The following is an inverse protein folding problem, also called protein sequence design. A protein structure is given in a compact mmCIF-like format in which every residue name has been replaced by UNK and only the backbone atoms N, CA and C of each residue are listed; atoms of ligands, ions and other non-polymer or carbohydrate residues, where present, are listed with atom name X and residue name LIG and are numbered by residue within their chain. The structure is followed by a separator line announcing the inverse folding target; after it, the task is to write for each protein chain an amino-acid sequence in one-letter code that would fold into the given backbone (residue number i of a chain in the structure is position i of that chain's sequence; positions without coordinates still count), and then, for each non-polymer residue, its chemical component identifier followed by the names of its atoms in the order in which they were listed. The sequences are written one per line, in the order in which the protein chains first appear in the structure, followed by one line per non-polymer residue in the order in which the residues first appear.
data_IF_143985985404
#
_entry.id   IF_143985985404
#
_cell.length_a   1.000
_cell.length_b   1.000
_cell.length_c   1.000
_cell.angle_alpha   90.00
_cell.angle_beta   90.00
_cell.angle_gamma   90.00
#
_symmetry.space_group_name_H-M   'P 1'
#
loop_
_entity.id
_entity.type
_entity.pdbx_description
1 polymer ?
#
# COMPACT_ATOMS: atom_id res chain seq x y z
N UNK A 1 -5.53 15.12 -9.10
CA UNK A 1 -7.10 16.16 -7.87
C UNK A 1 -8.10 14.90 -7.54
N UNK A 2 -8.45 14.41 -6.34
CA UNK A 2 -9.55 13.66 -6.19
C UNK A 2 -10.75 14.56 -6.13
N UNK A 3 -11.53 14.34 -6.94
CA UNK A 3 -12.50 15.13 -7.14
C UNK A 3 -13.77 15.10 -5.92
N UNK A 4 -14.25 13.47 -5.24
CA UNK A 4 -14.91 13.46 -4.47
C UNK A 4 -14.09 13.74 -3.16
N UNK A 5 -15.26 14.50 -2.30
CA UNK A 5 -15.07 14.99 -0.49
C UNK A 5 -14.50 13.46 -0.43
N UNK A 6 -13.17 13.66 1.00
CA UNK A 6 -12.77 12.81 1.66
C UNK A 6 -13.97 11.92 2.17
N UNK A 7 -14.34 10.82 1.71
CA UNK A 7 -14.99 9.59 2.45
C UNK A 7 -14.50 9.07 3.36
N UNK A 8 -15.31 8.49 4.48
CA UNK A 8 -15.02 7.54 5.64
C UNK A 8 -14.06 6.48 5.19
N UNK A 9 -13.16 5.84 5.37
CA UNK A 9 -12.20 4.87 5.00
C UNK A 9 -13.31 3.08 6.16
N UNK A 10 -14.36 3.76 6.85
CA UNK A 10 -14.76 2.55 7.41
C UNK A 10 -15.76 1.70 6.40
N UNK A 11 -15.51 0.66 5.91
CA UNK A 11 -15.75 -0.44 5.27
C UNK A 11 -17.32 -0.57 5.96
N UNK A 12 -17.93 -0.93 5.61
CA UNK A 12 -19.27 -1.44 5.48
C UNK A 12 -19.47 -2.45 6.94
N UNK A 13 -20.27 -2.58 7.47
CA UNK A 13 -20.42 -2.89 8.67
C UNK A 13 -20.35 -4.91 8.75
N UNK A 14 -21.10 -5.12 7.55
CA UNK A 14 -20.66 -7.06 6.97
C UNK A 14 -19.69 -7.15 6.78
N UNK A 15 -19.19 -6.30 6.12
CA UNK A 15 -17.53 -6.67 5.22
C UNK A 15 -16.57 -7.33 6.23
N UNK A 16 -16.23 -7.97 5.59
CA UNK A 16 -15.17 -9.38 6.35
C UNK A 16 -13.78 -8.95 6.71
N UNK A 17 -13.64 -7.84 6.16
CA UNK A 17 -11.99 -6.74 6.10
C UNK A 17 -12.95 -6.00 7.27
N UNK A 18 -13.47 -5.44 7.94
CA UNK A 18 -14.08 -4.71 8.78
C UNK A 18 -13.36 -5.01 9.62
N UNK A 19 -12.56 -4.75 10.67
CA UNK A 19 -12.09 -5.17 12.28
C UNK A 19 -12.31 -4.10 13.35
N UNK A 20 -12.84 -4.10 14.05
CA UNK A 20 -13.38 -3.47 15.20
C UNK A 20 -12.62 -3.68 16.27
N UNK A 21 -11.92 -2.47 17.20
CA UNK A 21 -11.56 -2.64 18.45
C UNK A 21 -12.71 -3.26 19.50
N UNK A 22 -12.12 -4.16 20.31
CA UNK A 22 -12.91 -5.08 21.12
C UNK A 22 -13.26 -3.83 22.36
N UNK A 23 -14.73 -3.70 22.51
CA UNK A 23 -14.62 -2.55 23.92
C UNK A 23 -15.36 -3.61 25.12
N UNK A 24 -13.76 -3.38 25.50
CA UNK A 24 -13.99 -3.91 27.03
C UNK A 24 -14.43 -3.48 28.18
N UNK A 25 -15.72 -4.06 29.26
CA UNK A 25 -15.94 -3.07 30.08
C UNK A 25 -15.31 -3.62 31.80
N UNK A 26 -15.88 -2.69 32.68
CA UNK A 26 -15.89 -3.47 34.09
C UNK A 26 -13.80 -3.79 34.27
N UNK A 27 -14.04 -5.06 35.21
CA UNK A 27 -12.40 -5.16 35.45
C UNK A 27 -11.56 -5.56 34.11
N UNK A 28 -12.51 -6.03 33.04
CA UNK A 28 -11.63 -6.50 32.23
C UNK A 28 -10.90 -5.19 31.36
N UNK A 29 -11.53 -4.20 31.39
CA UNK A 29 -11.55 -3.14 30.61
C UNK A 29 -9.99 -1.96 31.77
N UNK A 30 -10.58 -2.09 33.01
CA UNK A 30 -9.42 -2.08 33.88
C UNK A 30 -7.77 -2.56 33.82
N UNK A 31 -8.05 -3.82 33.70
CA UNK A 31 -7.02 -4.91 33.10
C UNK A 31 -5.99 -4.40 31.88
N UNK A 32 -6.97 -4.15 31.33
CA UNK A 32 -6.33 -3.95 29.43
C UNK A 32 -5.68 -2.87 29.66
N UNK A 33 -6.47 -2.22 30.55
CA UNK A 33 -5.80 -0.31 30.88
C UNK A 33 -4.26 -0.68 31.54
N UNK A 34 -4.33 -1.55 32.62
CA UNK A 34 -3.14 -1.15 32.97
C UNK A 34 -1.97 -1.91 32.28
N UNK A 35 -2.35 -2.65 31.27
CA UNK A 35 -1.85 -3.17 30.27
C UNK A 35 -1.12 -2.19 29.08
N UNK A 36 -1.66 -1.61 28.99
CA UNK A 36 -1.03 -0.53 27.80
C UNK A 36 -2.60 -0.63 26.66
N UNK A 37 -3.04 -1.07 26.86
CA UNK A 37 -3.91 -1.73 25.55
C UNK A 37 -4.70 -0.72 25.10
N UNK A 38 -4.94 0.49 25.61
CA UNK A 38 -5.47 1.53 24.92
C UNK A 38 -4.89 3.22 25.09
N UNK A 39 -3.07 2.38 25.12
CA UNK A 39 -2.21 3.88 24.63
C UNK A 39 -2.15 3.95 22.86
N UNK A 40 -1.38 5.12 22.98
CA UNK A 40 -2.06 5.54 21.44
C UNK A 40 -1.08 4.58 20.06
N UNK A 41 0.11 4.33 21.02
CA UNK A 41 0.95 3.01 20.06
C UNK A 41 0.46 1.93 20.29
N UNK A 42 -0.10 1.43 21.13
CA UNK A 42 -1.08 0.46 20.70
C UNK A 42 -1.86 -0.10 19.71
N UNK A 43 -2.53 1.60 20.07
CA UNK A 43 -3.95 1.26 18.47
C UNK A 43 -3.55 1.61 17.53
N UNK A 44 -2.14 2.45 17.35
CA UNK A 44 -1.84 2.40 16.32
C UNK A 44 -1.49 1.27 15.41
N UNK A 45 -0.57 0.62 15.83
CA UNK A 45 -0.12 -0.92 15.43
C UNK A 45 -1.22 -1.77 15.24
N UNK A 46 -2.19 -1.61 16.13
CA UNK A 46 -3.48 -2.42 15.61
C UNK A 46 -3.94 -1.78 14.40
N UNK A 47 -4.33 -0.62 14.56
CA UNK A 47 -4.61 0.53 12.85
C UNK A 47 -3.73 0.20 11.69
N UNK A 48 -2.59 -0.08 11.98
CA UNK A 48 -1.56 -0.60 10.68
C UNK A 48 -1.46 -1.96 10.71
N UNK A 49 -2.09 -2.66 11.09
CA UNK A 49 -1.95 -4.24 11.06
C UNK A 49 -3.42 -4.48 10.24
N UNK A 50 -4.25 -3.96 10.20
CA UNK A 50 -5.98 -3.45 10.10
C UNK A 50 -5.64 -3.30 8.07
N UNK A 51 -4.87 -2.04 7.96
CA UNK A 51 -4.52 -1.58 6.96
C UNK A 51 -3.70 -2.49 6.18
N UNK A 52 -2.35 -2.81 6.57
CA UNK A 52 -1.49 -3.77 5.76
C UNK A 52 -2.18 -5.10 5.52
N UNK A 53 -2.96 -6.27 6.27
CA UNK A 53 -4.10 -6.70 6.08
C UNK A 53 -4.75 -6.71 5.29
N UNK A 54 -5.39 -5.59 4.97
CA UNK A 54 -6.14 -5.26 3.63
C UNK A 54 -5.96 -5.21 2.15
N UNK A 55 -4.52 -4.06 2.55
CA UNK A 55 -3.53 -4.59 1.37
C UNK A 55 -2.99 -5.78 0.90
N UNK A 56 -2.59 -6.71 1.68
CA UNK A 56 -2.17 -7.68 1.31
C UNK A 56 -3.28 -8.60 1.00
N UNK A 57 -4.74 -8.54 1.58
CA UNK A 57 -5.89 -9.04 0.98
C UNK A 57 -6.85 -8.99 -0.65
N UNK A 58 -5.90 -7.84 -1.17
CA UNK A 58 -5.68 -7.48 -2.26
C UNK A 58 -4.65 -8.02 -3.42
N UNK A 59 -3.17 -8.06 -2.91
CA UNK A 59 -2.33 -8.44 -3.58
C UNK A 59 -2.67 -9.89 -3.92
N UNK A 60 -2.77 -10.42 -2.62
CA UNK A 60 -2.98 -12.05 -2.63
C UNK A 60 -3.56 -12.61 -3.61
N UNK A 61 -4.52 -11.36 -4.01
CA UNK A 61 -6.06 -12.45 -4.71
C UNK A 61 -5.41 -12.42 -6.60
N UNK A 62 -5.46 -13.78 -7.12
CA UNK A 62 -5.54 -13.93 -8.61
C UNK A 62 -5.78 -13.12 -9.10
N UNK A 63 -7.24 -12.71 -9.02
CA UNK A 63 -7.65 -11.99 -9.91
C UNK A 63 -7.27 -10.38 -10.16
N UNK A 64 -6.85 -9.74 -9.64
CA UNK A 64 -5.76 -8.20 -9.75
C UNK A 64 -4.62 -8.38 -10.86
N UNK A 65 -4.25 -9.92 -10.83
CA UNK A 65 -2.76 -10.40 -11.70
C UNK A 65 -3.89 -10.46 -13.10
N UNK A 66 -4.55 -11.23 -13.11
CA UNK A 66 -5.26 -11.63 -14.32
C UNK A 66 -5.92 -10.19 -14.93
N UNK A 67 -6.63 -9.20 -14.03
CA UNK A 67 -6.94 -8.62 -14.51
C UNK A 67 -6.25 -7.32 -15.00
N UNK A 68 -4.75 -7.26 -14.50
CA UNK A 68 -3.89 -6.38 -15.42
C UNK A 68 -3.21 -7.76 -16.20
N UNK A 69 -3.40 -8.48 -16.13
CA UNK A 69 -2.71 -9.18 -17.40
C UNK A 69 -0.92 -9.69 -16.94
N UNK A 70 -1.07 -9.45 -15.53
CA UNK A 70 0.62 -9.42 -14.60
C UNK A 70 0.53 -11.26 -14.36
N UNK A 71 2.19 -11.26 -14.76
CA UNK A 71 2.04 -12.73 -14.25
C UNK A 71 2.42 -12.64 -12.54
N UNK A 72 1.90 -13.58 -11.91
CA UNK A 72 2.45 -13.69 -10.54
C UNK A 72 3.48 -13.66 -9.89
N UNK A 73 4.52 -12.69 -9.86
CA UNK A 73 6.06 -13.12 -9.33
C UNK A 73 6.13 -12.16 -8.47
N UNK A 74 7.46 -12.44 -7.81
CA UNK A 74 8.39 -11.34 -6.86
C UNK A 74 8.02 -10.16 -7.29
N UNK A 75 9.01 -9.58 -8.10
CA UNK A 75 8.49 -8.71 -8.43
C UNK A 75 7.01 -7.97 -9.09
N UNK A 76 6.76 -8.37 -9.81
CA UNK A 76 4.90 -7.86 -9.83
C UNK A 76 4.26 -7.67 -8.66
N UNK A 77 4.32 -8.45 -7.59
CA UNK A 77 3.84 -8.52 -6.34
C UNK A 77 4.36 -7.72 -5.63
N UNK A 78 5.74 -7.43 -5.61
CA UNK A 78 6.69 -6.12 -4.89
C UNK A 78 6.22 -5.07 -5.17
N UNK A 79 5.88 -4.69 -6.82
CA UNK A 79 5.23 -3.40 -7.12
C UNK A 79 3.87 -3.00 -6.94
N UNK A 80 2.85 -4.23 -6.91
CA UNK A 80 1.98 -3.64 -6.71
C UNK A 80 1.94 -3.57 -5.12
N UNK A 81 2.77 -4.33 -3.85
CA UNK A 81 2.59 -3.77 -2.64
C UNK A 81 3.15 -2.04 -2.50
N UNK A 82 4.07 -1.90 -3.26
CA UNK A 82 4.58 -0.50 -3.41
C UNK A 82 3.67 0.45 -3.55
N UNK A 83 2.91 0.40 -4.90
CA UNK A 83 1.43 1.19 -5.36
C UNK A 83 0.39 1.10 -4.02
N UNK A 84 0.20 0.13 -3.50
CA UNK A 84 -0.30 0.26 -2.04
C UNK A 84 -0.35 0.57 -1.17
N UNK A 85 0.77 0.73 -0.62
CA UNK A 85 1.37 1.51 0.33
C UNK A 85 1.65 3.01 0.10
N UNK A 86 2.47 3.45 -1.20
CA UNK A 86 1.91 4.69 -1.85
C UNK A 86 0.46 5.28 -1.50
N UNK A 87 -0.80 5.14 -2.28
CA UNK A 87 -1.80 4.99 -1.93
C UNK A 87 -2.25 5.54 0.15
N UNK A 88 -1.63 4.05 0.36
CA UNK A 88 -2.51 4.12 1.97
C UNK A 88 -1.43 5.80 3.03
N UNK A 89 -0.11 5.43 2.65
CA UNK A 89 0.85 6.98 2.56
C UNK A 89 0.64 8.26 2.82
N UNK A 90 0.01 8.12 1.67
CA UNK A 90 -0.29 9.44 1.14
C UNK A 90 -1.76 9.87 1.47
N UNK A 91 -2.98 9.50 2.12
CA UNK A 91 -3.54 9.70 2.17
C UNK A 91 -3.36 9.22 3.95
N UNK A 92 -2.85 8.91 4.76
CA UNK A 92 -3.04 9.14 5.99
C UNK A 92 -1.99 10.03 6.39
N UNK A 93 -1.02 10.68 5.37
CA UNK A 93 -0.72 12.31 5.38
C UNK A 93 -1.48 13.16 5.51
N UNK A 94 -2.66 13.09 5.21
CA UNK A 94 -3.90 13.89 5.09
C UNK A 94 -4.30 14.25 6.68
N UNK A 95 -4.54 12.80 7.02
CA UNK A 95 -4.77 13.19 8.76
C UNK A 95 -4.03 13.80 9.55
N UNK A 96 -2.82 14.60 9.00
CA UNK A 96 -1.80 15.29 10.44
C UNK A 96 -0.93 14.57 10.55
N UNK A 97 -0.25 14.54 12.08
CA UNK A 97 0.47 14.10 12.61
C UNK A 97 0.34 12.92 13.16
N UNK A 98 -0.85 12.62 13.34
CA UNK A 98 -1.37 11.39 14.11
C UNK A 98 -1.16 10.30 13.02
N UNK A 99 -1.64 10.59 11.31
CA UNK A 99 -1.65 9.81 10.81
C UNK A 99 -0.18 9.47 9.98
N UNK A 100 0.82 10.57 10.49
CA UNK A 100 2.16 9.91 9.86
C UNK A 100 2.82 9.16 11.07
N UNK A 101 2.17 9.27 12.09
CA UNK A 101 2.54 8.25 13.55
C UNK A 101 1.67 6.42 12.73
N UNK A 102 0.71 6.93 12.53
CA UNK A 102 0.07 5.27 11.99
C UNK A 102 0.51 5.32 11.24
N UNK A 103 1.64 5.63 9.76
CA UNK A 103 1.70 5.59 8.49
C UNK A 103 3.59 4.84 9.03
N UNK A 104 4.00 5.37 9.69
CA UNK A 104 5.39 4.73 10.22
C UNK A 104 4.98 3.19 10.73
N UNK A 105 4.19 2.97 11.37
CA UNK A 105 4.13 1.23 11.87
C UNK A 105 3.64 0.70 10.96
N UNK A 106 2.40 1.52 9.72
CA UNK A 106 2.47 0.48 8.23
C UNK A 106 3.33 0.28 7.62
N UNK A 107 4.61 1.09 7.63
CA UNK A 107 5.56 0.84 6.67
C UNK A 107 6.63 -0.33 7.49
N UNK A 108 6.86 0.05 9.10
CA UNK A 108 7.62 -1.41 9.54
C UNK A 108 6.83 -2.36 9.41
N UNK A 109 5.60 -2.82 9.05
CA UNK A 109 4.95 -3.96 8.83
C UNK A 109 5.17 -4.42 7.27
N UNK A 110 5.01 -3.53 6.75
CA UNK A 110 5.36 -3.86 5.09
C UNK A 110 6.76 -4.06 4.99
N UNK A 111 7.85 -3.43 5.79
CA UNK A 111 9.69 -4.05 5.22
C UNK A 111 9.85 -5.03 6.24
N UNK A 112 9.05 -5.86 6.89
CA UNK A 112 8.88 -7.12 7.93
C UNK A 112 8.44 -8.21 6.79
N UNK A 113 7.35 -7.95 6.41
CA UNK A 113 6.89 -8.52 5.14
C UNK A 113 7.95 -8.71 3.76
N UNK A 114 8.27 -7.82 3.09
CA UNK A 114 8.96 -7.92 2.19
C UNK A 114 10.44 -8.48 2.43
N UNK A 115 11.21 -8.98 4.13
CA UNK A 115 12.53 -9.06 4.23
C UNK A 115 12.02 -10.72 4.34
N UNK A 116 10.76 -11.02 4.90
CA UNK A 116 10.19 -12.30 4.71
C UNK A 116 10.15 -13.07 3.26
N UNK A 117 10.06 -12.59 2.54
CA UNK A 117 9.08 -12.45 1.26
C UNK A 117 10.77 -13.30 0.48
N UNK A 118 11.52 -12.63 0.71
CA UNK A 118 12.85 -12.12 0.20
C UNK A 118 13.99 -13.30 0.38
N UNK A 119 13.75 -13.61 1.92
CA UNK A 119 14.71 -14.56 2.46
C UNK A 119 13.74 -15.91 2.28
N UNK A 120 11.99 -15.73 1.94
CA UNK A 120 11.42 -17.15 1.62
C UNK A 120 12.04 -17.41 -0.18
N UNK A 121 12.64 -16.39 -0.53
CA UNK A 121 12.73 -16.79 -2.48
C UNK A 121 14.25 -16.68 -1.90
N UNK A 122 14.75 -17.41 -1.47
CA UNK A 122 16.75 -17.75 -0.92
C UNK A 122 17.50 -17.35 -1.04
N UNK A 123 16.99 -16.14 -0.41
CA UNK A 123 18.17 -14.46 -0.44
C UNK A 123 18.12 -14.42 0.82
N UNK A 124 19.44 -15.42 1.27
CA UNK A 124 19.74 -15.44 2.96
C UNK A 124 20.97 -14.33 2.97
N UNK A 125 22.20 -14.46 2.54
CA UNK A 125 23.59 -14.19 2.47
C UNK A 125 23.40 -12.52 2.07
N UNK A 126 22.88 -12.32 1.32
CA UNK A 126 22.75 -10.60 0.96
C UNK A 126 21.49 -10.28 1.52
N UNK A 127 20.71 -10.09 1.75
CA UNK A 127 19.27 -10.15 2.21
C UNK A 127 19.50 -8.54 2.67
N UNK A 128 20.41 -7.57 3.43
CA UNK A 128 21.23 -6.55 3.83
C UNK A 128 21.32 -5.50 2.48
N UNK A 129 21.40 -6.21 1.47
CA UNK A 129 21.85 -5.53 0.18
C UNK A 129 20.63 -5.51 -0.68
N UNK A 130 20.00 -6.81 -0.86
CA UNK A 130 19.03 -6.57 -1.48
C UNK A 130 17.19 -5.13 -0.38
N UNK A 131 17.18 -5.64 0.86
CA UNK A 131 16.33 -4.95 1.30
C UNK A 131 17.01 -3.39 1.26
N UNK A 132 17.96 -2.63 0.92
CA UNK A 132 18.43 -1.54 0.98
C UNK A 132 17.81 -1.33 -0.96
N UNK A 133 18.35 -2.29 -1.65
CA UNK A 133 17.82 -2.11 -3.62
C UNK A 133 16.52 -1.97 -3.51
N UNK A 134 15.39 -2.63 -2.80
CA UNK A 134 14.03 -2.41 -2.72
C UNK A 134 13.70 -1.21 -2.03
N UNK A 135 14.79 -0.84 -0.96
CA UNK A 135 14.58 0.42 0.24
C UNK A 135 14.10 1.62 -1.20
N UNK A 136 15.21 1.55 -1.75
CA UNK A 136 15.57 2.56 -2.89
C UNK A 136 14.25 2.67 -4.12
N UNK A 137 13.82 1.37 -4.69
CA UNK A 137 12.92 1.51 -5.61
C UNK A 137 11.56 2.23 -5.00
N UNK A 138 11.40 1.61 -3.69
CA UNK A 138 10.19 1.77 -2.92
C UNK A 138 10.11 3.27 -2.76
N UNK A 139 11.12 4.17 -2.43
CA UNK A 139 11.88 5.52 -2.21
C UNK A 139 10.96 5.83 -3.21
N UNK A 140 12.19 5.63 -4.82
CA UNK A 140 12.10 6.36 -6.07
C UNK A 140 10.47 6.06 -6.75
N UNK A 141 9.69 5.33 -6.54
CA UNK A 141 8.31 5.19 -6.86
C UNK A 141 7.78 6.41 -5.75
N UNK A 142 7.95 6.44 -4.74
CA UNK A 142 7.12 7.42 -3.94
C UNK A 142 6.74 8.58 -4.52
N UNK A 143 8.44 9.54 -4.66
CA UNK A 143 8.51 10.32 -5.58
C UNK A 143 8.28 10.32 -7.20
N UNK A 144 8.23 9.42 -8.25
CA UNK A 144 7.48 9.46 -9.06
C UNK A 144 6.36 9.89 -8.82
N UNK A 145 5.51 8.77 -8.28
CA UNK A 145 3.77 8.73 -7.85
C UNK A 145 3.29 10.26 -7.57
N UNK A 146 4.06 10.89 -6.51
CA UNK A 146 3.89 12.41 -6.34
C UNK A 146 4.18 13.60 -7.26
N UNK A 147 4.98 13.04 -7.84
CA UNK A 147 5.41 13.83 -9.00
C UNK A 147 4.05 14.13 -10.24
N UNK A 148 3.92 12.64 -10.17
CA UNK A 148 2.93 12.51 -11.73
C UNK A 148 1.42 12.91 -10.93
N UNK A 149 0.91 13.48 -9.49
CA UNK A 149 -0.07 13.56 -9.32
C UNK A 149 -0.38 15.07 -8.94
N UNK A 150 1.20 15.74 -9.22
CA UNK A 150 1.09 17.30 -9.15
C UNK A 150 0.01 18.10 -10.15
N UNK A 151 -0.68 19.13 -9.85
CA UNK A 151 -1.65 19.89 -10.78
C UNK A 151 -0.91 20.41 -12.01
N UNK A 152 0.40 20.57 -12.11
CA UNK A 152 1.00 20.73 -13.20
C UNK A 152 1.43 19.69 -14.19
N UNK A 153 1.20 18.66 -13.76
CA UNK A 153 1.80 17.24 -14.52
C UNK A 153 0.81 17.15 -15.56
N UNK A 154 1.08 16.74 -16.69
CA UNK A 154 0.91 16.35 -17.98
C UNK A 154 -0.78 14.82 -17.43
N UNK A 155 -1.21 15.03 -18.18
CA UNK A 155 -2.81 13.75 -18.12
C UNK A 155 -2.23 12.17 -18.50
N UNK A 156 -1.75 11.99 -19.13
CA UNK A 156 -0.65 10.71 -19.34
C UNK A 156 0.59 10.74 -18.04
N UNK A 157 0.93 11.71 -17.43
CA UNK A 157 2.61 11.14 -16.38
C UNK A 157 1.97 10.04 -16.06
N UNK A 158 0.90 9.91 -15.09
CA UNK A 158 0.90 9.17 -13.98
C UNK A 158 0.13 7.72 -14.47
N UNK A 159 -0.76 7.30 -15.79
CA UNK A 159 -0.38 6.26 -16.77
C UNK A 159 0.86 5.73 -17.06
N UNK A 160 2.19 6.50 -17.59
CA UNK A 160 3.19 6.67 -17.62
C UNK A 160 4.13 6.01 -16.43
N UNK A 161 4.08 6.71 -15.46
CA UNK A 161 4.70 6.06 -14.24
C UNK A 161 4.22 4.73 -14.06
N UNK A 162 3.31 4.66 -13.77
CA UNK A 162 2.30 3.30 -13.26
C UNK A 162 2.88 2.40 -14.42
N UNK A 163 2.73 2.59 -15.77
CA UNK A 163 3.33 1.91 -16.83
C UNK A 163 4.98 1.33 -16.45
N UNK A 164 5.56 1.87 -16.46
CA UNK A 164 7.11 2.19 -16.09
C UNK A 164 7.53 1.02 -14.89
N UNK A 165 6.98 1.42 -13.61
CA UNK A 165 7.10 0.86 -12.00
C UNK A 165 6.14 -0.88 -12.32
N UNK A 166 4.96 -0.64 -12.76
CA UNK A 166 3.95 -2.48 -12.53
C UNK A 166 4.05 -2.84 -13.12
N UNK A 167 4.12 -2.32 -14.77
CA UNK A 167 3.99 -3.35 -15.73
C UNK A 167 5.30 -3.67 -16.52
N UNK A 168 6.22 -2.60 -16.80
CA UNK A 168 7.16 -2.56 -18.03
C UNK A 168 8.55 -3.64 -17.23
N UNK A 169 8.82 -4.63 -18.22
CA UNK A 169 9.31 -5.63 -17.77
C UNK A 169 11.19 -5.41 -18.41
N UNK A 170 11.15 -4.42 -19.59
CA UNK A 170 11.91 -4.08 -20.23
C UNK A 170 12.86 -2.45 -20.24
N UNK A 171 11.96 -1.98 -19.01
CA UNK A 171 12.09 -0.39 -19.26
C UNK A 171 11.89 1.03 -20.56
N UNK A 172 10.76 0.08 -21.17
CA UNK A 172 10.29 0.55 -22.17
C UNK A 172 9.49 1.99 -22.02
N UNK A 173 9.40 3.33 -21.81
CA UNK A 173 8.87 4.22 -21.57
C UNK A 173 7.24 4.23 -21.61
N UNK A 174 6.78 4.07 -22.96
CA UNK A 174 5.75 4.00 -23.19
C UNK A 174 4.80 2.66 -23.35
N UNK A 175 3.83 2.84 -23.08
CA UNK A 175 2.78 1.36 -23.23
C UNK A 175 2.58 0.49 -24.45
N UNK A 176 2.49 -0.06 -24.69
CA UNK A 176 1.87 -0.56 -25.89
C UNK A 176 0.62 -0.37 -26.40
N UNK A 177 0.38 0.01 -27.36
CA UNK A 177 -1.53 -0.39 -27.76
C UNK A 177 -2.57 -1.54 -26.80
N UNK A 178 -1.74 -2.54 -26.86
CA UNK A 178 -2.49 -3.88 -25.69
C UNK A 178 -2.67 -3.54 -24.39
N UNK A 179 -0.97 -2.81 -23.88
CA UNK A 179 -1.60 -2.21 -22.50
C UNK A 179 -2.06 -1.16 -22.19
N UNK A 180 -2.05 -0.18 -23.25
CA UNK A 180 -2.71 1.26 -22.78
C UNK A 180 -4.22 0.94 -21.74
N UNK A 181 -4.84 0.00 -22.29
CA UNK A 181 -5.98 0.36 -21.39
C UNK A 181 -6.03 -0.35 -20.05
N UNK A 182 -5.21 -1.39 -19.90
CA UNK A 182 -4.84 -2.04 -18.47
C UNK A 182 -4.35 -0.94 -17.83
N UNK A 183 -3.35 -0.10 -17.81
CA UNK A 183 -2.60 1.08 -17.53
C UNK A 183 -3.57 1.58 -17.29
N UNK A 184 -4.37 2.31 -18.08
CA UNK A 184 -5.58 3.15 -17.64
C UNK A 184 -6.55 3.14 -16.53
N UNK A 185 -6.81 1.35 -16.47
CA UNK A 185 -7.74 0.82 -15.71
C UNK A 185 -7.17 0.96 -14.36
N UNK A 186 -5.61 0.48 -14.41
CA UNK A 186 -4.93 0.80 -12.71
C UNK A 186 -4.49 2.28 -12.79
N UNK A 187 -4.70 2.65 -13.38
CA UNK A 187 -4.58 4.10 -12.92
C UNK A 187 -5.61 4.57 -12.30
N UNK A 188 -7.05 4.43 -13.36
CA UNK A 188 -8.07 4.78 -12.55
C UNK A 188 -8.60 4.49 -11.63
N UNK A 189 -8.59 3.19 -11.59
CA UNK A 189 -8.36 2.87 -9.61
C UNK A 189 -7.86 3.09 -8.76
N UNK A 190 -6.45 3.20 -8.82
CA UNK A 190 -5.36 3.88 -8.34
C UNK A 190 -5.74 5.28 -7.79
N UNK A 191 -6.45 6.17 -8.62
CA UNK A 191 -6.89 7.50 -8.57
C UNK A 191 -8.09 7.81 -8.14
N UNK A 192 -8.91 6.56 -8.07
CA UNK A 192 -10.53 6.65 -7.42
C UNK A 192 -10.62 5.55 -6.35
N UNK A 193 -9.90 5.17 -6.07
CA UNK A 193 -9.47 4.56 -4.69
C UNK A 193 -9.50 5.59 -3.42
N UNK A 194 -10.82 6.19 -3.07
CA UNK A 194 -11.39 6.70 -2.09
C UNK A 194 -10.60 5.83 -0.80
N UNK A 195 -9.11 5.95 -0.23
CA UNK A 195 -8.79 5.04 1.19
C UNK A 195 -9.27 6.32 1.53
#
# INVERSE_FOLDING_TARGET
MFWSKPTSLVLAMDSPLRVEDPKYEGIKHFVFKLLLFYSKQSKAIRGANVIYGRVMSQVEKPAIYNAFNLEKTFKTTFSLLVLHMWLCLRRLKEEGKEGVELGQYLYELYNHDVELRVSKAGVNLLLHKWMKDLEKIFYGNIVAYDAAMLPEAKQDEFPNVIWRNVFSDDGSDMPNDSALRVVQACSYLAMNINL
#
